data_IF_774743311589
#
_entry.id   IF_774743311589
#
_cell.length_a   1.000
_cell.length_b   1.000
_cell.length_c   1.000
_cell.angle_alpha   90.00
_cell.angle_beta   90.00
_cell.angle_gamma   90.00
#
_symmetry.space_group_name_H-M   'P 1'
#
loop_
_entity.id
_entity.type
_entity.pdbx_description
1 polymer ?
#
# COMPACT_ATOMS: atom_id res chain seq x y z
N UNK A 1 37.17 53.56 -51.22
CA UNK A 1 35.89 53.62 -50.54
C UNK A 1 34.96 52.00 -50.65
N UNK A 2 35.42 51.35 -49.18
CA UNK A 2 35.13 50.28 -49.32
C UNK A 2 33.63 50.11 -48.54
N UNK A 3 32.33 49.59 -49.01
CA UNK A 3 31.82 49.27 -48.35
C UNK A 3 31.31 47.70 -47.51
N UNK A 4 31.67 47.18 -46.57
CA UNK A 4 31.26 45.70 -46.18
C UNK A 4 29.64 45.70 -45.46
N UNK A 5 29.39 43.93 -46.54
CA UNK A 5 28.28 43.50 -46.20
C UNK A 5 28.37 42.71 -45.20
N UNK A 6 27.04 42.90 -44.37
CA UNK A 6 26.47 42.66 -42.78
C UNK A 6 26.06 41.36 -42.91
N UNK A 7 26.63 40.61 -42.26
CA UNK A 7 26.09 39.12 -42.69
C UNK A 7 24.60 38.91 -40.81
N UNK A 8 23.96 38.60 -41.33
CA UNK A 8 22.80 38.04 -40.33
C UNK A 8 22.80 37.33 -39.07
N UNK A 9 22.89 37.75 -37.90
CA UNK A 9 23.22 36.63 -36.93
C UNK A 9 21.69 36.00 -36.48
N UNK A 10 21.65 34.68 -36.98
CA UNK A 10 20.66 33.86 -36.15
C UNK A 10 20.71 33.68 -35.01
N UNK A 11 19.71 34.35 -34.06
CA UNK A 11 19.68 33.87 -32.57
C UNK A 11 18.52 32.50 -32.61
N UNK A 12 19.38 31.31 -31.62
CA UNK A 12 18.77 29.97 -31.83
C UNK A 12 17.94 30.87 -30.49
N UNK A 13 16.80 30.41 -30.63
CA UNK A 13 15.99 30.82 -29.53
C UNK A 13 15.72 29.41 -28.63
N UNK A 14 16.66 29.23 -27.37
CA UNK A 14 16.80 28.35 -26.71
C UNK A 14 15.61 28.71 -25.65
N UNK A 15 14.44 28.29 -25.73
CA UNK A 15 13.40 28.51 -25.04
C UNK A 15 13.75 27.72 -23.64
N UNK A 16 14.09 28.27 -22.70
CA UNK A 16 13.95 27.74 -21.40
C UNK A 16 12.62 27.63 -20.91
N UNK A 17 12.21 26.49 -20.66
CA UNK A 17 10.58 26.04 -20.56
C UNK A 17 10.28 26.36 -18.70
N UNK A 18 9.04 27.59 -19.14
CA UNK A 18 8.82 28.27 -17.65
C UNK A 18 8.32 27.37 -16.51
N UNK A 19 9.06 27.72 -15.79
CA UNK A 19 8.34 26.92 -14.46
C UNK A 19 6.70 26.11 -14.52
N UNK A 20 6.58 25.32 -14.71
CA UNK A 20 5.50 24.40 -14.45
C UNK A 20 4.87 24.82 -13.14
N UNK A 21 4.19 25.35 -13.01
CA UNK A 21 3.10 25.63 -11.89
C UNK A 21 2.91 24.44 -10.79
N UNK A 22 2.64 22.99 -11.96
CA UNK A 22 3.00 21.66 -11.61
C UNK A 22 4.07 21.34 -10.62
N UNK A 23 4.31 20.67 -9.83
CA UNK A 23 5.69 20.16 -9.33
C UNK A 23 6.27 18.77 -9.61
N UNK A 24 7.07 18.72 -10.26
CA UNK A 24 7.69 17.37 -10.56
C UNK A 24 7.54 16.52 -9.36
N UNK A 25 7.23 14.82 -9.14
CA UNK A 25 6.60 14.29 -10.73
C UNK A 25 5.43 14.22 -10.98
N UNK A 26 4.33 15.37 -10.25
CA UNK A 26 3.05 15.43 -10.78
C UNK A 26 2.69 15.92 -12.22
N UNK A 27 1.40 14.82 -12.78
CA UNK A 27 0.89 15.57 -14.01
C UNK A 27 -0.57 16.01 -13.08
N UNK A 28 -1.42 16.69 -14.40
CA UNK A 28 -2.80 17.36 -14.11
C UNK A 28 -3.55 15.06 -14.59
N UNK A 29 -4.54 14.75 -13.48
CA UNK A 29 -5.12 13.80 -13.21
C UNK A 29 -5.70 14.16 -14.59
N UNK A 30 -5.74 12.94 -15.06
CA UNK A 30 -6.68 12.37 -16.25
C UNK A 30 -8.25 12.54 -16.58
N UNK A 31 -8.66 12.80 -17.32
CA UNK A 31 -10.22 12.74 -17.12
C UNK A 31 -11.12 11.68 -16.77
N UNK A 32 -10.13 10.73 -17.16
CA UNK A 32 -11.18 9.48 -17.09
C UNK A 32 -11.22 8.86 -15.38
N UNK A 33 -10.60 9.79 -14.23
CA UNK A 33 -9.90 9.44 -12.91
C UNK A 33 -11.64 10.52 -12.55
N UNK A 34 -12.08 11.08 -13.17
CA UNK A 34 -13.31 12.41 -12.64
C UNK A 34 -14.01 12.06 -11.54
N UNK A 35 -14.70 10.81 -12.04
CA UNK A 35 -15.52 10.54 -11.02
C UNK A 35 -15.10 9.33 -9.74
N UNK A 36 -14.04 9.24 -9.51
CA UNK A 36 -13.48 8.76 -8.64
C UNK A 36 -12.65 9.84 -7.77
N UNK A 37 -12.16 10.99 -8.34
CA UNK A 37 -11.88 12.01 -7.25
C UNK A 37 -12.72 12.76 -7.09
N UNK A 38 -13.64 13.09 -7.59
CA UNK A 38 -14.80 13.80 -6.86
C UNK A 38 -15.12 13.01 -5.61
N UNK A 39 -15.04 11.91 -4.96
CA UNK A 39 -15.23 11.45 -3.60
C UNK A 39 -14.16 11.63 -3.08
N UNK A 40 -12.91 11.68 -3.38
CA UNK A 40 -11.62 12.27 -2.22
C UNK A 40 -11.84 12.94 -1.67
N UNK A 41 -11.61 13.01 0.05
CA UNK A 41 -11.09 14.46 0.44
C UNK A 41 -9.49 15.08 0.02
N UNK A 42 -9.68 16.48 -0.44
CA UNK A 42 -8.95 17.42 -1.03
C UNK A 42 -7.68 17.26 0.12
N UNK A 43 -8.07 17.45 1.32
CA UNK A 43 -6.95 17.85 2.14
C UNK A 43 -6.14 16.36 2.42
N UNK A 44 -6.78 15.11 1.97
CA UNK A 44 -5.46 14.10 2.31
C UNK A 44 -4.69 13.54 0.99
N UNK A 45 -3.52 12.69 1.04
CA UNK A 45 -2.40 12.43 -0.34
C UNK A 45 -3.26 10.78 -0.07
N UNK A 46 -3.73 10.22 -1.65
CA UNK A 46 -3.70 9.05 -2.13
C UNK A 46 -2.75 8.46 -2.79
N UNK A 47 -2.74 6.97 -2.52
CA UNK A 47 -1.83 5.80 -3.38
C UNK A 47 -2.98 5.31 -3.66
N UNK A 48 -2.81 4.62 -5.12
CA UNK A 48 -3.64 3.91 -5.43
C UNK A 48 -3.15 2.32 -6.40
N UNK A 49 -3.51 1.23 -5.92
CA UNK A 49 -2.81 0.36 -7.25
C UNK A 49 -3.88 -0.69 -6.82
N UNK A 50 -3.34 -1.88 -8.27
CA UNK A 50 -4.35 -2.82 -8.27
C UNK A 50 -3.94 -4.13 -7.83
N UNK A 51 -4.62 -4.87 -6.70
CA UNK A 51 -4.05 -5.56 -5.68
C UNK A 51 -4.63 -7.41 -6.11
N UNK A 52 -3.36 -7.89 -7.31
CA UNK A 52 -3.76 -9.45 -8.03
C UNK A 52 -3.63 -10.58 -7.47
N UNK A 53 -3.16 -10.83 -6.07
CA UNK A 53 -2.87 -11.63 -5.11
C UNK A 53 -4.14 -12.94 -5.06
N UNK A 54 -3.52 -14.05 -5.47
CA UNK A 54 -4.34 -15.00 -5.26
C UNK A 54 -5.85 -15.17 -4.55
N UNK A 55 -6.74 -14.89 -4.61
CA UNK A 55 -7.92 -15.22 -3.48
C UNK A 55 -7.80 -15.73 -2.01
N UNK A 56 -7.53 -16.83 -2.03
CA UNK A 56 -7.04 -17.65 -0.81
C UNK A 56 -6.09 -16.99 -0.57
N UNK A 57 -4.63 -16.93 -0.48
CA UNK A 57 -4.11 -15.41 0.32
C UNK A 57 -4.70 -14.45 1.16
N UNK A 58 -5.73 -13.82 -0.24
CA UNK A 58 -6.50 -12.51 0.56
C UNK A 58 -7.08 -12.79 1.87
N UNK A 59 -8.15 -14.14 1.67
CA UNK A 59 -8.81 -14.58 3.12
C UNK A 59 -8.02 -15.00 3.90
N UNK A 60 -6.99 -15.53 3.86
CA UNK A 60 -5.83 -15.88 5.29
C UNK A 60 -5.26 -15.04 5.86
N UNK A 61 -4.73 -13.97 5.06
CA UNK A 61 -4.41 -12.81 5.39
C UNK A 61 -5.96 -11.90 6.50
N UNK A 62 -6.81 -11.72 5.92
CA UNK A 62 -7.67 -10.93 6.38
C UNK A 62 -8.29 -12.32 7.96
N UNK A 63 -8.65 -13.01 7.66
CA UNK A 63 -9.28 -13.99 8.59
C UNK A 63 -8.30 -13.81 10.04
N UNK A 64 -7.04 -13.97 10.13
CA UNK A 64 -5.89 -12.92 11.15
C UNK A 64 -6.43 -11.84 11.79
N UNK A 65 -6.81 -11.01 11.53
CA UNK A 65 -7.57 -9.71 11.99
C UNK A 65 -9.34 -9.73 12.82
N UNK A 66 -9.89 -10.80 11.59
CA UNK A 66 -11.30 -11.11 12.30
C UNK A 66 -10.87 -12.10 12.86
N UNK A 67 -10.41 -12.88 13.47
CA UNK A 67 -10.03 -13.91 15.06
C UNK A 67 -9.66 -13.12 15.99
N UNK A 68 -8.91 -12.47 15.71
CA UNK A 68 -8.03 -11.39 17.05
C UNK A 68 -9.15 -10.45 17.34
N UNK A 69 -9.57 -9.60 16.74
CA UNK A 69 -10.20 -8.77 17.08
C UNK A 69 -11.85 -8.91 17.44
N UNK A 70 -12.43 -10.35 16.87
CA UNK A 70 -13.32 -11.10 16.84
C UNK A 70 -13.03 -11.16 18.76
N UNK A 71 -12.22 -12.30 18.87
CA UNK A 71 -11.51 -12.23 20.51
C UNK A 71 -11.64 -11.82 21.63
N UNK A 72 -10.95 -9.80 21.01
CA UNK A 72 -10.54 -9.17 21.98
C UNK A 72 -12.30 -8.75 22.56
N UNK A 73 -13.68 -8.39 21.31
CA UNK A 73 -14.57 -7.94 21.21
C UNK A 73 -15.16 -8.85 22.11
N UNK A 74 -15.13 -10.17 21.86
CA UNK A 74 -15.66 -11.19 23.21
C UNK A 74 -15.04 -11.36 24.53
N UNK A 75 -13.73 -10.41 24.94
CA UNK A 75 -12.97 -10.47 25.88
C UNK A 75 -13.80 -9.22 26.45
N UNK A 76 -14.03 -7.87 25.80
CA UNK A 76 -14.08 -7.05 26.30
C UNK A 76 -15.73 -7.18 26.73
N UNK A 77 -17.00 -7.61 25.65
CA UNK A 77 -18.02 -8.06 26.25
C UNK A 77 -18.12 -8.85 27.30
N UNK A 78 -17.26 -9.80 27.75
CA UNK A 78 -17.52 -10.46 28.71
C UNK A 78 -16.99 -9.85 29.93
N UNK A 79 -15.91 -9.01 29.95
CA UNK A 79 -15.75 -8.29 30.87
C UNK A 79 -16.45 -7.59 31.46
N UNK A 80 -17.68 -6.40 30.35
CA UNK A 80 -18.07 -5.74 30.52
C UNK A 80 -19.30 -6.66 31.29
N UNK A 81 -19.78 -7.60 31.26
CA UNK A 81 -20.98 -8.31 31.49
C UNK A 81 -20.40 -8.99 32.98
N UNK A 82 -19.47 -9.08 33.13
CA UNK A 82 -18.77 -9.64 34.39
C UNK A 82 -18.74 -8.30 35.64
N UNK A 83 -18.35 -7.43 35.09
CA UNK A 83 -17.71 -6.22 35.55
C UNK A 83 -19.37 -5.44 36.07
N UNK A 84 -20.74 -5.58 35.49
CA UNK A 84 -21.56 -4.84 35.35
C UNK A 84 -22.72 -5.00 36.70
N UNK A 85 -22.58 -6.47 37.44
CA UNK A 85 -23.44 -6.63 38.48
C UNK A 85 -22.34 -5.52 39.96
N UNK A 86 -20.79 -5.57 39.94
CA UNK A 86 -20.17 -5.06 40.42
C UNK A 86 -20.12 -3.08 40.97
N UNK A 87 -20.32 -2.39 39.32
CA UNK A 87 -20.85 -1.91 39.37
C UNK A 87 -21.92 -0.92 39.28
N UNK A 88 -23.27 -1.75 39.30
CA UNK A 88 -24.34 -1.57 39.84
C UNK A 88 -24.55 -1.48 41.31
N UNK A 89 -23.84 -2.37 42.12
CA UNK A 89 -23.89 -2.34 43.52
C UNK A 89 -23.11 -1.28 43.63
N UNK A 90 -22.21 -0.73 43.55
CA UNK A 90 -21.36 0.29 43.53
C UNK A 90 -22.80 1.88 43.74
N UNK A 91 -23.39 1.75 42.21
CA UNK A 91 -23.92 2.76 42.01
C UNK A 91 -24.85 3.23 42.96
N UNK A 92 -25.48 1.72 43.10
CA UNK A 92 -26.61 1.71 44.49
C UNK A 92 -26.00 2.20 45.38
N UNK A 93 -25.45 1.43 45.99
CA UNK A 93 -24.45 2.10 47.48
C UNK A 93 -24.34 3.53 47.46
N UNK A 94 -23.57 4.08 46.19
CA UNK A 94 -23.25 5.56 46.10
C UNK A 94 -24.45 5.96 46.19
N UNK A 95 -26.40 5.98 45.78
CA UNK A 95 -27.46 6.36 45.82
C UNK A 95 -27.79 6.25 47.47
N UNK A 96 -27.30 5.39 48.37
CA UNK A 96 -28.05 5.24 49.72
C UNK A 96 -28.52 4.18 49.89
N UNK A 97 -28.77 3.05 48.95
CA UNK A 97 -29.40 1.38 49.16
C UNK A 97 -28.23 0.75 49.55
N UNK A 98 -28.81 -0.44 50.14
CA UNK A 98 -28.22 -1.58 51.01
C UNK A 98 -27.44 -2.59 49.93
N UNK A 99 -26.60 -2.30 49.78
CA UNK A 99 -25.81 -3.36 48.69
C UNK A 99 -24.83 -4.00 49.15
N UNK A 100 -24.47 -5.15 48.27
CA UNK A 100 -22.98 -5.71 48.04
C UNK A 100 -21.78 -4.99 48.56
N UNK A 101 -22.12 -3.59 47.86
CA UNK A 101 -21.33 -2.72 48.01
C UNK A 101 -21.17 -1.64 48.93
N UNK A 102 -22.26 -1.69 50.05
CA UNK A 102 -21.88 -0.20 50.56
C UNK A 102 -21.00 -1.04 52.04
N UNK A 103 -20.19 -0.47 52.36
CA UNK A 103 -19.13 -0.24 53.53
C UNK A 103 -19.99 0.25 55.26
N UNK A 104 -19.69 -0.50 56.00
CA UNK A 104 -20.35 -0.35 56.87
C UNK A 104 -18.78 0.42 58.13
N UNK A 105 -19.34 1.66 58.16
CA UNK A 105 -17.91 2.30 58.89
C UNK A 105 -18.23 2.34 60.33
N UNK A 106 -18.60 1.77 61.02
CA UNK A 106 -19.03 1.79 61.91
C UNK A 106 -18.30 1.02 62.92
N UNK A 107 -18.37 -0.84 61.99
CA UNK A 107 -17.68 -1.90 62.27
C UNK A 107 -16.10 -2.30 61.53
N UNK A 108 -16.16 -1.50 60.15
CA UNK A 108 -15.11 -1.76 59.62
C UNK A 108 -14.15 -0.57 60.03
N UNK A 109 -11.89 -1.63 60.08
CA UNK A 109 -11.01 -0.80 60.31
C UNK A 109 -10.81 0.47 59.24
N UNK A 110 -10.04 1.49 59.78
CA UNK A 110 -9.37 2.19 58.92
C UNK A 110 -8.41 1.87 57.51
N UNK A 111 -8.32 0.63 58.06
CA UNK A 111 -7.04 -0.38 56.76
C UNK A 111 -7.73 -1.11 56.00
N UNK A 112 -9.11 -1.20 56.33
CA UNK A 112 -10.33 -1.97 55.76
C UNK A 112 -10.72 -0.94 54.48
N UNK A 113 -11.63 0.20 55.26
CA UNK A 113 -11.67 1.16 54.35
C UNK A 113 -11.06 1.81 53.29
N UNK A 114 -9.91 1.46 53.58
CA UNK A 114 -8.31 2.30 52.36
C UNK A 114 -8.56 1.31 51.41
N UNK A 115 -8.07 -0.72 52.26
CA UNK A 115 -7.93 -1.35 50.84
C UNK A 115 -9.30 -1.33 50.38
N UNK A 116 -10.06 -1.39 50.57
CA UNK A 116 -11.94 -1.64 49.64
C UNK A 116 -11.53 -0.04 49.15
N UNK A 117 -11.21 1.28 49.12
CA UNK A 117 -10.95 2.01 48.17
C UNK A 117 -10.18 2.00 46.92
N UNK A 118 -8.95 1.18 47.61
CA UNK A 118 -8.22 1.09 46.57
C UNK A 118 -8.02 -0.01 45.40
N UNK A 119 -8.75 -1.35 45.88
CA UNK A 119 -9.94 -1.88 45.34
C UNK A 119 -10.37 -1.77 44.07
N UNK A 120 -11.50 -0.58 44.52
CA UNK A 120 -12.40 0.02 43.90
C UNK A 120 -11.85 0.64 42.79
N UNK A 121 -10.99 1.98 43.07
CA UNK A 121 -10.06 2.64 42.24
C UNK A 121 -8.98 1.93 41.36
N UNK A 122 -8.72 0.60 41.79
CA UNK A 122 -7.61 0.12 40.74
C UNK A 122 -8.55 -0.56 39.70
N UNK A 123 -9.48 -1.47 40.27
CA UNK A 123 -10.52 -1.72 39.20
C UNK A 123 -11.33 -0.78 38.31
N UNK A 124 -11.70 0.12 38.96
CA UNK A 124 -12.30 1.41 38.06
C UNK A 124 -11.06 1.87 36.92
N UNK A 125 -9.37 1.97 37.35
CA UNK A 125 -8.65 2.18 36.90
C UNK A 125 -7.88 1.89 35.45
N UNK A 126 -8.47 0.18 35.40
CA UNK A 126 -8.03 -0.81 34.93
C UNK A 126 -9.24 -1.31 33.86
N UNK A 127 -10.29 -0.95 33.84
CA UNK A 127 -11.49 -0.67 33.24
C UNK A 127 -11.61 -0.23 32.22
N UNK A 128 -10.94 1.60 32.75
CA UNK A 128 -11.01 2.61 31.79
C UNK A 128 -9.30 2.25 31.10
N UNK A 129 -8.67 2.05 31.71
CA UNK A 129 -7.59 1.51 30.46
C UNK A 129 -7.68 0.25 29.21
N UNK A 130 -8.03 -0.18 29.77
CA UNK A 130 -8.61 -1.25 28.69
C UNK A 130 -9.26 -1.15 27.70
N UNK A 131 -11.16 -0.09 28.14
CA UNK A 131 -11.82 0.57 27.27
C UNK A 131 -11.08 1.44 26.47
N UNK A 132 -10.22 2.21 27.23
CA UNK A 132 -9.62 3.69 26.18
C UNK A 132 -8.32 3.15 25.40
N UNK A 133 -7.34 2.18 25.50
CA UNK A 133 -6.29 1.90 24.64
C UNK A 133 -6.82 0.53 23.87
N UNK A 134 -7.41 -0.71 24.39
CA UNK A 134 -7.98 -1.69 23.53
C UNK A 134 -9.37 -1.51 22.93
N UNK A 135 -10.29 -1.45 23.67
CA UNK A 135 -11.57 -1.31 22.96
C UNK A 135 -11.79 -0.53 21.44
N UNK A 136 -11.04 0.94 21.22
CA UNK A 136 -10.94 1.24 19.82
C UNK A 136 -10.66 0.06 19.26
N UNK A 137 -9.84 -0.72 19.26
CA UNK A 137 -9.29 -1.85 17.96
C UNK A 137 -10.58 -3.07 17.34
N UNK A 138 -11.81 -3.62 18.40
CA UNK A 138 -12.83 -4.01 17.80
C UNK A 138 -13.83 -3.07 17.21
N UNK A 139 -13.64 -1.85 17.71
CA UNK A 139 -14.68 -0.95 17.59
C UNK A 139 -14.15 -0.37 16.23
N UNK A 140 -13.02 -0.40 15.34
CA UNK A 140 -12.80 0.55 14.26
C UNK A 140 -13.07 -0.46 13.34
N UNK A 141 -12.42 -1.88 13.20
CA UNK A 141 -12.58 -3.17 12.96
C UNK A 141 -14.01 -3.55 12.58
N UNK A 142 -14.77 -3.37 13.29
CA UNK A 142 -16.04 -4.21 13.28
C UNK A 142 -17.20 -2.49 12.66
N UNK A 143 -17.10 -1.08 13.13
CA UNK A 143 -18.24 -0.56 13.33
C UNK A 143 -17.90 1.19 12.96
N UNK A 144 -16.49 0.96 12.65
CA UNK A 144 -16.03 2.29 11.74
C UNK A 144 -16.88 3.09 10.58
N UNK A 145 -17.09 4.17 10.43
CA UNK A 145 -17.68 4.99 9.67
C UNK A 145 -16.63 5.66 8.76
N UNK A 146 -16.87 6.22 7.41
CA UNK A 146 -17.73 5.56 7.05
C UNK A 146 -17.92 4.25 6.40
N UNK A 147 -16.56 3.52 6.17
CA UNK A 147 -16.76 2.48 6.08
C UNK A 147 -15.77 1.31 7.02
N UNK A 148 -15.44 0.36 7.20
CA UNK A 148 -14.66 -0.84 7.81
C UNK A 148 -14.67 -2.19 7.11
N UNK A 149 -13.38 -2.39 7.74
CA UNK A 149 -12.76 -3.83 7.07
C UNK A 149 -14.05 -4.77 6.31
N UNK A 150 -15.08 -4.63 7.42
CA UNK A 150 -15.63 -6.23 7.61
C UNK A 150 -17.15 -5.63 6.33
N UNK A 151 -17.52 -4.38 6.61
CA UNK A 151 -18.29 -3.80 5.49
C UNK A 151 -17.82 -3.80 4.19
N UNK A 152 -16.43 -3.25 4.13
CA UNK A 152 -15.93 -3.96 2.54
C UNK A 152 -15.62 -5.11 2.33
N UNK A 153 -15.22 -5.85 3.40
CA UNK A 153 -15.49 -7.70 2.93
C UNK A 153 -16.79 -8.14 2.27
N UNK A 154 -17.81 -7.72 3.55
CA UNK A 154 -19.51 -7.83 3.47
C UNK A 154 -19.71 -7.62 2.08
N UNK A 155 -19.88 -5.81 1.61
CA UNK A 155 -20.13 -5.32 0.35
C UNK A 155 -19.26 -6.21 -0.91
N UNK A 156 -18.08 -6.26 -1.03
CA UNK A 156 -17.06 -6.12 -2.15
C UNK A 156 -16.94 -8.33 -2.53
N UNK A 157 -16.71 -8.64 -1.23
CA UNK A 157 -15.61 -9.81 -1.41
C UNK A 157 -14.45 -9.77 -1.72
N UNK A 158 -14.24 -11.18 -2.03
CA UNK A 158 -12.90 -11.93 -2.66
C UNK A 158 -12.75 -11.74 -3.77
N UNK A 159 -12.09 -10.61 -5.00
CA UNK A 159 -11.63 -10.69 -6.35
C UNK A 159 -10.25 -11.11 -6.64
N UNK A 160 -10.24 -11.52 -7.88
CA UNK A 160 -8.56 -11.56 -8.17
C UNK A 160 -7.62 -10.10 -8.41
N UNK A 161 -8.99 -9.55 -8.99
CA UNK A 161 -7.99 -7.94 -9.17
C UNK A 161 -8.67 -6.77 -8.36
N UNK A 162 -8.47 -6.46 -7.18
CA UNK A 162 -9.09 -5.21 -6.29
C UNK A 162 -8.22 -4.08 -6.46
N UNK A 163 -9.00 -2.71 -6.44
CA UNK A 163 -8.43 -1.39 -6.49
C UNK A 163 -8.26 -1.30 -4.88
N UNK A 164 -7.26 -0.74 -4.42
CA UNK A 164 -6.66 -0.42 -3.26
C UNK A 164 -6.21 0.91 -2.91
N UNK A 165 -6.74 1.47 -1.98
CA UNK A 165 -6.75 2.75 -2.32
C UNK A 165 -5.94 2.86 -0.82
N UNK A 166 -5.12 3.83 -0.30
CA UNK A 166 -4.22 4.08 0.96
C UNK A 166 -4.28 5.57 0.95
N UNK A 167 -4.72 5.86 2.13
CA UNK A 167 -4.22 7.21 2.82
C UNK A 167 -3.48 7.98 3.54
N UNK A 168 -3.46 8.88 3.39
CA UNK A 168 -2.43 9.96 4.46
C UNK A 168 -2.84 9.64 5.71
N UNK A 169 -1.75 9.45 6.72
CA UNK A 169 -1.96 8.99 8.30
C UNK A 169 -1.49 10.47 9.04
N UNK A 170 -2.01 11.36 9.60
CA UNK A 170 -1.56 12.29 10.55
C UNK A 170 -0.54 13.47 9.50
N UNK A 171 -0.87 13.31 8.22
CA UNK A 171 -0.43 14.48 7.31
C UNK A 171 -1.00 14.21 5.76
N UNK A 172 -1.04 15.62 5.49
CA UNK A 172 -1.82 15.79 4.34
C UNK A 172 -1.65 16.58 2.99
N UNK A 173 -2.21 17.12 1.63
CA UNK A 173 -1.90 17.46 0.76
C UNK A 173 -1.19 18.38 0.79
N UNK A 174 -1.21 19.71 1.97
CA UNK A 174 -0.58 20.83 2.53
C UNK A 174 0.65 20.51 3.38
N UNK A 175 0.87 19.79 3.40
CA UNK A 175 2.20 19.21 3.85
C UNK A 175 3.46 18.69 2.42
N UNK A 176 2.38 17.98 1.73
CA UNK A 176 3.42 18.25 0.03
C UNK A 176 3.82 19.09 -0.78
N UNK A 177 2.49 19.82 -0.59
CA UNK A 177 2.11 20.70 -2.09
C UNK A 177 2.50 22.37 -1.33
N UNK A 178 2.64 22.64 -0.14
CA UNK A 178 2.90 24.04 0.05
C UNK A 178 4.02 23.91 0.76
N UNK A 179 4.81 25.00 0.64
CA UNK A 179 6.23 25.53 0.94
C UNK A 179 7.21 25.41 -0.34
N UNK A 180 8.20 25.85 -0.24
CA UNK A 180 9.56 26.28 -0.90
C UNK A 180 10.03 25.05 -1.61
N UNK A 181 9.86 23.26 -0.72
CA UNK A 181 10.12 22.65 -1.84
C UNK A 181 8.53 21.71 -2.15
N UNK A 182 8.57 21.33 -2.99
CA UNK A 182 6.96 20.62 -3.57
C UNK A 182 7.18 19.73 -3.91
N UNK A 183 6.13 18.59 -4.15
CA UNK A 183 6.35 17.30 -4.95
C UNK A 183 7.67 16.59 -4.08
N UNK A 184 8.80 16.14 -5.53
CA UNK A 184 9.87 15.62 -5.42
C UNK A 184 11.03 15.92 -4.50
N UNK A 185 11.33 16.96 -4.38
CA UNK A 185 11.85 17.84 -3.55
C UNK A 185 11.25 17.98 -2.17
N UNK A 186 10.48 17.82 -1.80
CA UNK A 186 9.87 17.63 -0.51
C UNK A 186 9.98 16.46 0.27
N UNK A 187 10.43 16.32 1.57
CA UNK A 187 11.09 15.21 2.78
C UNK A 187 10.00 14.59 2.75
N UNK A 188 8.82 14.53 2.57
CA UNK A 188 7.20 13.93 3.01
C UNK A 188 7.38 12.86 1.62
N UNK A 189 7.87 13.63 0.25
CA UNK A 189 8.10 12.33 -0.69
C UNK A 189 8.62 11.51 -0.40
N UNK A 190 10.16 12.07 0.14
CA UNK A 190 11.08 10.98 0.05
C UNK A 190 10.90 10.16 1.19
N UNK A 191 10.21 10.50 2.21
CA UNK A 191 10.30 9.60 3.20
C UNK A 191 9.01 8.70 3.60
N UNK A 192 7.92 9.24 2.64
CA UNK A 192 6.18 8.46 3.14
C UNK A 192 5.96 8.18 1.94
N UNK A 193 5.95 8.55 0.40
CA UNK A 193 5.66 8.12 -0.37
C UNK A 193 6.75 7.02 -0.94
N UNK A 194 7.75 7.70 -1.39
CA UNK A 194 9.16 6.36 -2.12
C UNK A 194 8.74 5.18 -1.37
N UNK A 195 9.16 4.88 -0.04
CA UNK A 195 8.85 3.84 0.80
C UNK A 195 7.84 2.92 0.31
N UNK A 196 6.84 3.83 0.35
CA UNK A 196 5.60 2.85 0.18
C UNK A 196 4.72 2.38 -1.34
N UNK A 197 5.83 3.00 -2.58
CA UNK A 197 5.64 2.31 -3.48
C UNK A 197 6.98 1.76 -4.18
N UNK A 198 7.20 1.27 -2.96
CA UNK A 198 9.10 0.28 -3.22
C UNK A 198 8.26 -1.38 -3.49
N UNK A 199 8.96 -1.63 -4.50
CA UNK A 199 9.11 -2.99 -5.36
C UNK A 199 8.57 -3.85 -3.91
N UNK A 200 9.22 -4.21 -2.97
CA UNK A 200 9.24 -4.37 -1.95
C UNK A 200 8.07 -4.81 -1.11
N UNK A 201 7.81 -3.35 -0.40
CA UNK A 201 6.52 -3.46 -0.01
C UNK A 201 5.35 -3.23 -0.74
N UNK A 202 5.65 -3.28 -2.51
CA UNK A 202 4.05 -3.20 -3.23
C UNK A 202 4.13 -5.19 -3.37
N UNK A 203 4.89 -5.83 -2.89
CA UNK A 203 4.70 -7.18 -2.84
C UNK A 203 3.66 -7.77 -1.54
N UNK A 204 3.00 -6.71 -0.67
CA UNK A 204 2.18 -7.10 0.12
C UNK A 204 1.03 -7.34 -0.30
N UNK A 205 0.05 -7.90 0.13
CA UNK A 205 -1.81 -7.71 0.10
C UNK A 205 -2.10 -6.14 0.21
N UNK A 206 -3.16 -5.55 -0.06
CA UNK A 206 -3.27 -4.45 0.47
C UNK A 206 -3.77 -4.35 2.12
N UNK A 207 -4.09 -5.19 2.65
CA UNK A 207 -4.46 -5.31 4.07
C UNK A 207 -3.37 -5.07 4.51
N UNK A 208 -1.80 -5.82 4.27
CA UNK A 208 -0.65 -5.22 4.75
C UNK A 208 0.03 -4.05 4.99
N UNK A 209 -0.17 -3.55 3.95
CA UNK A 209 0.30 -1.81 3.39
C UNK A 209 0.04 -0.68 4.60
N UNK A 210 -1.10 -0.93 6.02
CA UNK A 210 -1.36 -0.31 6.69
C UNK A 210 0.19 0.24 7.60
N UNK A 211 0.61 1.19 7.79
CA UNK A 211 1.16 2.05 8.64
C UNK A 211 1.45 3.10 9.35
N UNK A 212 2.63 3.58 9.80
CA UNK A 212 2.01 5.12 10.88
C UNK A 212 1.95 5.93 10.02
N UNK A 213 2.32 5.87 8.69
CA UNK A 213 2.08 6.77 7.41
C UNK A 213 0.83 6.67 6.88
N UNK A 214 0.23 5.70 6.27
CA UNK A 214 -0.97 5.10 5.36
C UNK A 214 -1.93 4.23 6.14
N UNK A 215 -3.43 4.83 5.99
CA UNK A 215 -4.09 4.10 6.24
C UNK A 215 -4.66 3.54 4.73
N UNK A 216 -5.88 2.66 5.16
CA UNK A 216 -6.66 2.12 4.48
C UNK A 216 -7.93 3.01 4.26
N UNK A 217 -8.19 3.30 2.86
CA UNK A 217 -9.45 4.14 2.77
C UNK A 217 -10.65 2.87 1.78
N UNK A 218 -11.02 2.40 3.22
CA UNK A 218 -12.57 1.40 2.62
C UNK A 218 -13.18 2.04 1.73
N UNK A 219 -14.06 3.04 2.11
CA UNK A 219 -14.91 3.23 1.43
C UNK A 219 -14.23 4.24 -0.20
N UNK A 220 -13.69 4.81 -0.18
CA UNK A 220 -12.59 5.01 -1.44
C UNK A 220 -12.52 3.58 -2.71
N UNK A 221 -11.91 2.83 -1.07
CA UNK A 221 -12.06 1.20 -2.07
C UNK A 221 -13.41 0.36 -2.86
N UNK A 222 -14.24 1.03 -2.04
CA UNK A 222 -15.75 0.17 -2.86
C UNK A 222 -15.80 1.07 -3.43
N UNK A 223 -15.81 2.65 -3.82
CA UNK A 223 -16.74 3.47 -4.51
C UNK A 223 -16.04 2.92 -5.88
N UNK A 224 -14.57 2.71 -5.91
CA UNK A 224 -13.14 2.86 -7.16
C UNK A 224 -14.44 1.70 -7.71
N UNK A 225 -14.66 0.18 -6.42
CA UNK A 225 -15.15 -0.87 -7.36
C UNK A 225 -17.01 -0.39 -7.59
N UNK A 226 -17.64 0.20 -7.06
CA UNK A 226 -18.61 0.34 -7.71
C UNK A 226 -18.70 1.68 -8.77
N UNK A 227 -18.01 2.32 -9.41
CA UNK A 227 -17.74 3.33 -10.54
C UNK A 227 -16.80 2.35 -11.64
N UNK A 228 -16.25 0.77 -11.22
CA UNK A 228 -16.16 0.44 -12.25
C UNK A 228 -17.13 -0.86 -13.24
N UNK A 229 -17.27 -1.39 -11.78
CA UNK A 229 -18.89 -1.92 -12.10
C UNK A 229 -20.11 -1.19 -13.22
N UNK A 230 -20.18 -0.27 -12.74
CA UNK A 230 -21.20 1.03 -13.69
C UNK A 230 -20.40 1.40 -14.97
N UNK A 231 -19.05 0.81 -14.91
CA UNK A 231 -18.08 0.41 -16.29
C UNK A 231 -17.54 2.53 -16.51
N UNK A 232 -17.61 3.67 -15.82
CA UNK A 232 -17.34 4.68 -15.43
C UNK A 232 -16.05 5.09 -15.91
N UNK A 233 -15.34 3.88 -15.15
CA UNK A 233 -14.19 3.62 -14.50
C UNK A 233 -13.47 2.41 -14.87
N UNK A 234 -11.88 2.39 -15.36
CA UNK A 234 -11.51 1.27 -15.08
C UNK A 234 -10.48 0.93 -14.17
N UNK A 235 -10.42 -0.02 -13.74
CA UNK A 235 -9.56 -0.39 -12.64
C UNK A 235 -8.23 -0.38 -12.59
N UNK A 236 -7.79 -0.59 -14.10
CA UNK A 236 -6.14 -0.23 -14.50
C UNK A 236 -5.78 1.22 -14.73
N UNK A 237 -7.12 2.16 -14.91
CA UNK A 237 -6.20 3.55 -14.50
C UNK A 237 -6.41 3.93 -12.83
N UNK A 238 -6.43 2.94 -11.69
CA UNK A 238 -6.08 3.32 -10.79
C UNK A 238 -5.01 2.88 -10.05
N UNK A 239 -4.19 1.79 -11.25
CA UNK A 239 -2.68 1.42 -11.14
C UNK A 239 -1.90 1.99 -10.79
N UNK A 240 -1.29 2.02 -9.62
CA UNK A 240 -0.01 2.37 -9.80
C UNK A 240 0.17 3.74 -9.77
N UNK A 241 -1.08 4.69 -9.19
CA UNK A 241 -0.68 6.10 -9.04
C UNK A 241 -1.02 6.89 -7.62
N UNK A 242 -0.47 7.93 -7.08
CA UNK A 242 -0.29 9.01 -6.40
C UNK A 242 -1.15 10.06 -6.48
N UNK A 243 -1.88 10.58 -5.94
CA UNK A 243 -3.78 11.56 -5.96
C UNK A 243 -3.06 12.31 -5.21
N UNK A 244 -2.86 13.91 -5.15
CA UNK A 244 -2.86 14.87 -4.36
C UNK A 244 -3.67 15.87 -5.21
N UNK A 245 -4.32 16.58 -4.09
CA UNK A 245 -5.20 17.94 -4.50
C UNK A 245 -3.78 19.05 -4.66
N UNK A 246 -4.07 20.01 -5.36
CA UNK A 246 -3.21 21.28 -5.40
C UNK A 246 -4.69 22.11 -5.53
N UNK A 247 -4.82 23.46 -4.67
CA UNK A 247 -5.13 24.87 -4.44
C UNK A 247 -4.79 25.37 -6.00
N UNK A 248 -5.96 25.51 -6.42
CA UNK A 248 -5.56 26.43 -7.81
C UNK A 248 -5.30 25.34 -9.37
N UNK A 249 -4.89 24.46 -9.08
CA UNK A 249 -4.79 23.23 -10.16
C UNK A 249 -5.50 22.14 -10.39
N UNK A 250 -5.82 21.85 -9.19
CA UNK A 250 -7.02 20.31 -9.19
C UNK A 250 -6.42 19.90 -8.81
N UNK A 251 -6.90 18.38 -9.02
CA UNK A 251 -6.32 17.00 -8.76
C UNK A 251 -5.43 17.13 -10.04
N UNK A 252 -4.36 16.08 -9.08
CA UNK A 252 -2.97 15.89 -9.40
C UNK A 252 -2.51 14.51 -9.47
N UNK A 253 -2.12 14.15 -10.64
CA UNK A 253 -1.58 12.19 -10.99
C UNK A 253 -0.22 12.15 -10.80
N UNK A 254 0.36 11.10 -9.96
CA UNK A 254 1.57 10.67 -10.64
C UNK A 254 1.13 8.75 -10.39
N UNK A 255 1.93 8.55 -11.57
CA UNK A 255 2.10 7.23 -11.91
C UNK A 255 3.55 6.47 -12.06
N UNK A 256 3.99 6.20 -10.90
CA UNK A 256 5.17 5.88 -10.74
C UNK A 256 5.99 4.88 -11.38
N UNK A 257 5.15 4.14 -11.95
CA UNK A 257 5.69 2.84 -12.77
C UNK A 257 4.41 2.66 -14.02
N UNK A 258 4.93 3.08 -15.18
CA UNK A 258 4.50 2.92 -16.40
C UNK A 258 4.86 1.20 -17.23
N UNK A 259 3.73 0.49 -18.15
CA UNK A 259 4.15 -0.78 -18.69
C UNK A 259 5.48 -0.32 -19.50
N UNK A 260 5.60 0.98 -20.22
CA UNK A 260 7.06 1.17 -20.63
C UNK A 260 8.15 1.01 -19.63
N UNK A 261 7.97 1.44 -18.46
CA UNK A 261 8.81 1.69 -17.21
C UNK A 261 9.71 -0.09 -17.75
N UNK A 262 8.57 -1.10 -17.16
CA UNK A 262 8.69 -2.54 -17.15
C UNK A 262 9.23 -2.76 -18.21
N UNK A 263 8.93 -2.55 -19.36
CA UNK A 263 9.74 -2.95 -20.45
C UNK A 263 11.22 -2.63 -20.82
N UNK A 264 11.20 -1.38 -20.52
CA UNK A 264 12.61 -0.36 -20.17
C UNK A 264 13.30 -1.14 -19.90
N UNK A 265 13.29 -1.65 -18.36
CA UNK A 265 14.09 -2.26 -17.33
C UNK A 265 14.54 -3.63 -17.56
N UNK A 266 13.14 -4.03 -17.77
CA UNK A 266 13.43 -5.64 -18.59
C UNK A 266 14.91 -5.47 -19.60
N UNK A 267 14.50 -4.48 -20.89
CA UNK A 267 15.37 -4.18 -21.39
C UNK A 267 17.05 -4.14 -20.87
N UNK A 268 17.10 -3.26 -19.70
CA UNK A 268 18.29 -3.29 -19.35
C UNK A 268 18.89 -3.78 -18.79
N UNK A 269 18.20 -4.81 -17.96
CA UNK A 269 18.58 -6.08 -17.41
C UNK A 269 19.38 -7.01 -18.39
N UNK A 270 18.76 -6.99 -19.73
CA UNK A 270 18.84 -8.18 -20.81
C UNK A 270 20.24 -7.53 -21.19
N UNK A 271 20.59 -6.52 -21.52
CA UNK A 271 22.03 -5.39 -22.14
C UNK A 271 22.63 -5.96 -21.33
N UNK A 272 22.42 -5.59 -19.55
CA UNK A 272 23.64 -6.21 -19.17
C UNK A 272 24.19 -7.18 -18.48
N UNK A 273 23.07 -8.25 -19.17
CA UNK A 273 23.55 -9.73 -18.85
C UNK A 273 24.15 -9.89 -19.79
N UNK A 274 23.71 -9.40 -21.32
CA UNK A 274 25.17 -9.21 -22.60
C UNK A 274 26.20 -8.59 -22.33
N UNK A 275 26.59 -7.64 -21.55
CA UNK A 275 27.68 -6.69 -21.34
C UNK A 275 28.80 -7.59 -20.04
N UNK A 276 27.49 -8.17 -19.22
CA UNK A 276 28.55 -9.30 -18.83
C UNK A 276 29.19 -10.48 -19.00
N UNK A 277 28.54 -11.08 -19.62
CA UNK A 277 28.75 -12.21 -20.72
C UNK A 277 30.13 -11.61 -21.82
N UNK A 278 29.66 -10.27 -22.51
CA UNK A 278 30.56 -10.27 -23.13
C UNK A 278 32.24 -9.75 -22.36
N UNK A 279 32.17 -9.18 -20.86
CA UNK A 279 33.00 -8.78 -20.14
C UNK A 279 33.63 -10.36 -20.28
N UNK A 280 33.18 -11.35 -19.53
CA UNK A 280 33.73 -12.68 -19.26
C UNK A 280 34.26 -13.16 -21.05
N UNK A 281 34.24 -12.84 -21.52
CA UNK A 281 34.65 -13.14 -23.63
C UNK A 281 33.97 -14.24 -23.66
N UNK A 282 32.74 -14.52 -23.24
CA UNK A 282 31.53 -15.83 -23.32
C UNK A 282 30.56 -15.21 -24.19
N UNK A 283 30.50 -14.10 -25.30
CA UNK A 283 29.35 -13.68 -25.48
C UNK A 283 28.62 -14.61 -26.80
N UNK A 284 29.29 -15.32 -26.80
CA UNK A 284 28.23 -17.18 -27.57
C UNK A 284 27.63 -17.05 -26.70
N UNK A 285 27.15 -17.10 -25.51
CA UNK A 285 26.22 -17.88 -24.95
C UNK A 285 25.41 -17.43 -24.50
N UNK A 286 24.94 -15.46 -24.79
CA UNK A 286 24.28 -15.00 -24.52
C UNK A 286 22.97 -15.29 -25.88
N UNK A 287 24.00 -15.48 -27.29
CA UNK A 287 23.29 -16.02 -28.27
C UNK A 287 22.42 -17.19 -27.99
N UNK A 288 23.58 -17.81 -27.59
CA UNK A 288 23.38 -19.56 -27.23
C UNK A 288 21.89 -19.52 -26.53
N UNK A 289 21.73 -18.86 -25.36
CA UNK A 289 20.24 -18.15 -24.65
C UNK A 289 19.41 -17.84 -24.92
N UNK A 290 19.34 -17.08 -25.74
CA UNK A 290 18.28 -16.83 -26.82
C UNK A 290 17.95 -17.44 -27.47
N UNK A 291 18.90 -18.27 -28.03
CA UNK A 291 18.43 -19.27 -29.38
C UNK A 291 17.41 -20.62 -28.50
N UNK A 292 17.69 -21.28 -27.50
CA UNK A 292 17.57 -22.04 -26.57
C UNK A 292 15.92 -21.30 -26.43
N UNK A 293 15.73 -20.08 -25.58
CA UNK A 293 14.92 -19.09 -24.95
C UNK A 293 13.55 -19.15 -26.53
N UNK A 294 13.68 -19.15 -27.75
CA UNK A 294 12.96 -19.19 -28.71
C UNK A 294 12.75 -19.79 -29.28
N UNK A 295 13.43 -20.99 -29.76
CA UNK A 295 12.95 -22.71 -29.78
C UNK A 295 11.85 -22.83 -29.10
N UNK A 296 11.99 -22.93 -28.08
CA UNK A 296 11.56 -23.54 -27.05
C UNK A 296 9.81 -22.61 -26.59
N UNK A 297 9.72 -21.17 -27.60
CA UNK A 297 8.25 -20.29 -27.44
C UNK A 297 7.45 -21.05 -28.30
N UNK A 298 6.10 -21.02 -27.53
CA UNK A 298 4.76 -21.48 -28.12
C UNK A 298 4.59 -20.70 -29.36
N UNK A 299 3.67 -21.07 -30.12
CA UNK A 299 3.17 -20.17 -31.05
C UNK A 299 2.37 -19.06 -30.91
N UNK A 300 2.09 -19.24 -29.65
CA UNK A 300 1.36 -18.07 -28.58
C UNK A 300 2.74 -17.20 -27.90
N UNK A 301 3.26 -17.18 -28.27
CA UNK A 301 4.63 -16.35 -27.40
C UNK A 301 4.85 -16.39 -26.10
N UNK A 302 4.34 -17.46 -25.30
CA UNK A 302 4.54 -17.93 -23.95
C UNK A 302 5.07 -18.81 -24.17
N UNK A 303 5.39 -19.55 -22.51
CA UNK A 303 6.07 -20.63 -22.44
C UNK A 303 4.81 -21.84 -21.79
N UNK A 304 4.76 -23.08 -22.34
CA UNK A 304 4.11 -23.95 -21.47
C UNK A 304 5.02 -24.55 -19.90
N UNK A 305 4.27 -25.01 -18.95
CA UNK A 305 5.04 -25.47 -17.99
C UNK A 305 6.29 -26.42 -18.00
N UNK A 306 6.15 -27.26 -19.06
CA UNK A 306 7.48 -28.48 -19.03
C UNK A 306 8.12 -27.43 -20.25
N UNK A 307 7.80 -26.63 -21.12
CA UNK A 307 8.58 -26.15 -22.02
C UNK A 307 10.08 -24.88 -20.35
N UNK A 308 9.78 -24.45 -19.67
CA UNK A 308 9.86 -23.35 -18.95
C UNK A 308 11.48 -24.24 -17.68
N UNK A 309 10.92 -26.05 -17.95
CA UNK A 309 11.91 -26.41 -17.03
C UNK A 309 12.67 -27.25 -18.06
N UNK A 310 12.34 -27.12 -19.60
CA UNK A 310 13.34 -27.69 -20.65
C UNK A 310 14.37 -26.25 -21.11
N UNK A 311 14.03 -25.51 -20.73
CA UNK A 311 14.60 -24.60 -20.82
C UNK A 311 15.95 -23.84 -19.65
N UNK A 312 15.13 -23.87 -18.87
CA UNK A 312 16.35 -24.11 -17.67
C UNK A 312 17.08 -25.02 -17.68
N UNK A 313 17.05 -26.25 -17.76
CA UNK A 313 18.24 -27.18 -18.17
C UNK A 313 18.73 -27.16 -19.28
N UNK A 314 18.19 -26.76 -20.22
CA UNK A 314 19.17 -26.52 -21.52
C UNK A 314 20.42 -25.29 -21.46
N UNK A 315 19.66 -24.55 -20.72
CA UNK A 315 20.28 -23.09 -20.41
C UNK A 315 21.75 -23.50 -19.34
N UNK A 316 21.11 -23.99 -18.30
CA UNK A 316 21.99 -24.20 -17.27
C UNK A 316 23.10 -25.70 -17.98
N UNK A 317 22.63 -26.85 -18.66
CA UNK A 317 23.81 -27.35 -19.43
C UNK A 317 24.60 -26.55 -20.21
N UNK A 318 24.18 -25.88 -20.93
CA UNK A 318 25.49 -24.70 -21.54
C UNK A 318 25.86 -24.09 -21.51
N UNK A 319 25.39 -23.55 -19.86
CA UNK A 319 26.34 -22.40 -19.17
C UNK A 319 27.33 -23.27 -18.66
N UNK A 320 27.22 -24.20 -18.03
CA UNK A 320 28.01 -24.92 -16.96
C UNK A 320 29.09 -25.67 -18.42
N UNK A 321 28.67 -26.19 -19.60
CA UNK A 321 29.97 -26.41 -20.59
C UNK A 321 31.17 -25.43 -20.58
N UNK A 322 30.55 -24.30 -20.64
CA UNK A 322 31.66 -22.94 -20.76
C UNK A 322 32.31 -22.88 -19.49
N UNK A 323 31.54 -23.12 -18.15
CA UNK A 323 32.73 -23.06 -17.31
C UNK A 323 31.96 -21.92 -16.38
N UNK A 324 30.36 -21.22 -16.49
CA UNK A 324 29.93 -19.89 -16.13
C UNK A 324 28.56 -20.59 -15.55
N UNK A 325 28.11 -20.13 -14.16
CA UNK A 325 27.36 -20.30 -13.30
C UNK A 325 26.49 -19.64 -13.72
N UNK A 326 25.06 -19.81 -14.58
CA UNK A 326 24.17 -19.53 -14.90
C UNK A 326 23.10 -18.64 -14.04
N UNK A 327 23.17 -19.25 -12.52
CA UNK A 327 21.95 -18.59 -11.87
C UNK A 327 22.96 -17.83 -10.71
N UNK A 328 24.19 -17.81 -10.36
CA UNK A 328 25.05 -16.76 -9.81
C UNK A 328 25.24 -15.65 -10.96
N UNK A 329 24.99 -15.89 -12.34
CA UNK A 329 25.39 -14.94 -13.06
C UNK A 329 23.38 -13.85 -13.25
N UNK A 330 22.50 -14.73 -12.66
CA UNK A 330 21.48 -14.43 -12.74
C UNK A 330 21.30 -13.42 -11.33
N UNK A 331 21.40 -14.14 -10.08
CA UNK A 331 21.87 -13.49 -9.45
C UNK A 331 21.87 -12.04 -9.31
N UNK A 332 23.64 -11.99 -9.90
CA UNK A 332 23.78 -10.68 -10.08
C UNK A 332 23.54 -9.98 -10.86
N UNK A 333 22.73 -10.34 -11.64
CA UNK A 333 21.66 -9.13 -13.12
C UNK A 333 20.25 -8.71 -12.02
N UNK A 334 20.00 -9.54 -10.76
CA UNK A 334 19.07 -9.22 -10.09
C UNK A 334 17.86 -9.94 -10.94
N UNK A 335 18.08 -10.93 -11.04
CA UNK A 335 16.87 -11.63 -11.71
C UNK A 335 16.45 -11.18 -13.13
N UNK A 336 16.78 -12.38 -14.47
CA UNK A 336 16.35 -11.96 -15.70
C UNK A 336 14.78 -12.43 -15.99
N UNK A 337 14.40 -13.35 -15.35
CA UNK A 337 12.68 -13.56 -15.45
C UNK A 337 11.87 -13.57 -14.62
N UNK A 338 11.03 -12.95 -14.25
CA UNK A 338 9.29 -13.06 -14.58
C UNK A 338 9.15 -13.69 -15.44
N UNK A 339 9.29 -14.56 -16.13
CA UNK A 339 8.92 -15.37 -17.66
C UNK A 339 7.20 -14.63 -17.09
N UNK A 340 6.36 -14.60 -18.13
CA UNK A 340 5.15 -13.90 -17.84
C UNK A 340 4.21 -15.49 -17.91
N UNK A 341 4.03 -15.82 -16.53
CA UNK A 341 2.96 -16.93 -16.23
C UNK A 341 1.49 -16.06 -16.20
N UNK A 342 0.91 -17.25 -17.27
CA UNK A 342 -0.58 -16.43 -17.12
C UNK A 342 -0.61 -17.69 -15.88
N UNK A 343 -1.57 -16.81 -15.07
CA UNK A 343 -2.33 -17.70 -13.95
C UNK A 343 -3.59 -17.26 -13.58
#
# INVERSE_FOLDING_TARGET
>A
MSKSTKRAKQTSNNTKPSPSAIPTPFNKAPPALEPFLDQLDPKQVYITHVDRHPIETKKQIFLIPVLLNGTIALLLLWRVYAALPTYWAIFQALLGYTSSATVDLEHTTRNDQIMVLLKRTGMFAMDFLIFRFVGPWPLTFFAEQPANPVIWRWNLGFHREEAVVRVSRNWGADDLMKGLKQGEENPFFKTRILPAIEREHMKKTGYLMQDGSWDLDFQSMLDAHTLAKQSRLQLRDLDKRVLVFMGGEGWLSWQWETDNDVIEDRRKKVVQFKDMLTKMGKESLFWRWMEIVEEERDRDGGFSAEGQQKVAERVQAAFTKEGVDFEELERSVGGLNQLPTQK
#
